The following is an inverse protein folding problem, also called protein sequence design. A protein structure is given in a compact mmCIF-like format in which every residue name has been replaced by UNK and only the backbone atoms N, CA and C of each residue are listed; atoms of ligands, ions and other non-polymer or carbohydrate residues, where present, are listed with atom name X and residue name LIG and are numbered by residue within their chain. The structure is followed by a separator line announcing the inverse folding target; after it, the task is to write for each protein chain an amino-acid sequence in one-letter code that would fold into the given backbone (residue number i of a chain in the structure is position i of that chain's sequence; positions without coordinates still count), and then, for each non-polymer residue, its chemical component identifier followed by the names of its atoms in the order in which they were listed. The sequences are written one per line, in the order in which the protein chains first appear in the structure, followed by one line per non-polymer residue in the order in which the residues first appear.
data_IF_765567309218
#
_entry.id   IF_765567309218
#
_cell.length_a   1.000
_cell.length_b   1.000
_cell.length_c   1.000
_cell.angle_alpha   90.00
_cell.angle_beta   90.00
_cell.angle_gamma   90.00
#
_symmetry.space_group_name_H-M   'P 1'
#
loop_
_entity.id
_entity.type
_entity.pdbx_description
1 polymer ?
#
# COMPACT_ATOMS: atom_id res chain seq x y z
N UNK A 1 -51.78 4.36 -45.94
CA UNK A 1 -51.75 3.42 -45.17
C UNK A 1 -49.84 3.57 -44.60
N UNK A 2 -49.65 3.01 -43.11
CA UNK A 2 -48.12 3.12 -43.29
C UNK A 2 -47.81 4.16 -42.23
N UNK A 3 -47.05 3.94 -41.26
CA UNK A 3 -46.70 5.51 -40.55
C UNK A 3 -45.58 5.43 -40.65
N UNK A 4 -44.87 6.80 -39.90
CA UNK A 4 -43.61 7.42 -39.69
C UNK A 4 -42.09 6.86 -38.95
N UNK A 5 -40.82 6.92 -39.45
CA UNK A 5 -39.81 6.50 -39.00
C UNK A 5 -39.90 6.77 -37.64
N UNK A 6 -39.70 5.37 -36.39
CA UNK A 6 -39.07 5.50 -35.93
C UNK A 6 -37.88 5.72 -35.06
N UNK A 7 -38.11 6.63 -33.69
CA UNK A 7 -36.97 7.19 -33.16
C UNK A 7 -35.66 6.48 -32.83
N UNK A 8 -35.12 6.10 -33.62
CA UNK A 8 -33.60 5.56 -32.80
C UNK A 8 -33.19 6.53 -31.72
N UNK A 9 -34.28 6.70 -30.55
CA UNK A 9 -33.39 7.35 -29.29
C UNK A 9 -32.45 6.61 -28.43
N UNK A 10 -31.00 6.80 -28.83
CA UNK A 10 -30.04 6.45 -28.03
C UNK A 10 -30.08 6.33 -26.83
N UNK A 11 -30.31 4.88 -26.34
CA UNK A 11 -30.37 4.52 -24.63
C UNK A 11 -29.25 5.26 -23.95
N UNK A 12 -29.49 6.28 -23.17
CA UNK A 12 -28.29 7.12 -22.26
C UNK A 12 -27.91 5.97 -21.54
N UNK A 13 -26.54 5.34 -21.81
CA UNK A 13 -25.79 4.52 -21.22
C UNK A 13 -25.97 4.90 -19.78
N UNK A 14 -27.24 4.23 -18.74
CA UNK A 14 -26.72 4.20 -17.19
C UNK A 14 -26.06 4.31 -16.75
N UNK A 15 -24.94 5.32 -16.58
CA UNK A 15 -23.86 5.51 -15.55
C UNK A 15 -24.45 4.90 -14.31
N UNK A 16 -23.33 4.41 -13.52
CA UNK A 16 -24.04 3.59 -12.64
C UNK A 16 -23.68 4.93 -11.38
N UNK A 17 -24.90 4.82 -10.64
CA UNK A 17 -24.83 6.26 -9.68
C UNK A 17 -23.61 5.91 -8.80
N UNK A 18 -22.86 7.05 -8.47
CA UNK A 18 -21.72 7.17 -7.94
C UNK A 18 -22.50 6.79 -6.55
N UNK A 19 -22.36 5.58 -6.09
CA UNK A 19 -22.72 5.17 -4.69
C UNK A 19 -21.84 5.78 -3.45
N UNK A 20 -21.97 5.54 -2.56
CA UNK A 20 -21.55 6.79 -1.26
C UNK A 20 -19.70 6.59 -1.43
N UNK A 21 -19.02 7.74 -1.25
CA UNK A 21 -17.62 7.29 -1.58
C UNK A 21 -17.15 6.29 -0.11
N UNK A 22 -16.60 4.90 -0.36
CA UNK A 22 -15.91 3.94 0.65
C UNK A 22 -14.82 4.28 -0.26
N UNK A 23 -14.14 5.14 0.85
CA UNK A 23 -12.66 5.49 0.81
C UNK A 23 -11.76 5.14 1.75
N UNK A 24 -10.56 4.79 2.23
CA UNK A 24 -9.79 4.89 3.15
C UNK A 24 -8.57 5.27 3.21
N UNK A 25 -8.01 5.85 3.73
CA UNK A 25 -6.76 6.44 3.72
C UNK A 25 -6.14 6.16 4.94
N UNK A 26 -5.24 5.43 4.34
CA UNK A 26 -4.02 4.48 5.86
C UNK A 26 -2.45 4.50 4.96
N UNK A 27 -1.52 5.02 6.67
CA UNK A 27 0.00 4.98 6.17
C UNK A 27 0.23 3.76 6.72
N UNK A 28 1.65 3.36 5.72
CA UNK A 28 3.07 2.75 5.98
C UNK A 28 4.10 3.19 6.64
N UNK A 29 4.80 2.98 7.59
CA UNK A 29 5.70 3.76 8.06
C UNK A 29 7.43 2.66 8.08
N UNK A 30 8.22 3.19 7.45
CA UNK A 30 9.93 1.86 7.58
C UNK A 30 10.60 3.23 7.32
N UNK A 31 11.17 3.30 8.39
CA UNK A 31 12.27 5.11 9.31
C UNK A 31 11.82 5.90 8.21
N UNK A 32 12.08 7.22 7.56
CA UNK A 32 11.63 8.47 7.43
C UNK A 32 10.25 8.30 7.04
N UNK A 33 9.91 7.32 6.31
CA UNK A 33 8.66 7.11 5.16
C UNK A 33 7.37 7.04 5.78
N UNK A 34 6.74 8.07 5.25
CA UNK A 34 5.18 7.44 5.61
C UNK A 34 4.46 7.43 4.27
N UNK A 35 4.48 6.68 3.27
CA UNK A 35 3.64 6.23 2.43
C UNK A 35 1.83 6.72 2.85
N UNK A 36 1.40 7.46 2.18
CA UNK A 36 0.00 7.72 1.79
C UNK A 36 -0.76 6.82 0.78
N UNK A 37 -1.77 5.54 1.52
CA UNK A 37 -2.69 5.12 0.54
C UNK A 37 -4.02 5.36 0.97
N UNK A 38 -4.53 5.67 -0.82
CA UNK A 38 -5.64 6.15 -0.75
C UNK A 38 -6.30 4.58 -1.10
N UNK A 39 -7.46 3.66 -0.55
CA UNK A 39 -8.31 2.52 -0.81
C UNK A 39 -9.69 3.26 -1.24
N UNK A 40 -10.20 2.97 -2.37
CA UNK A 40 -11.39 3.17 -2.99
C UNK A 40 -12.04 2.03 -3.39
N UNK A 41 -13.58 2.06 -3.41
CA UNK A 41 -14.32 0.72 -4.31
C UNK A 41 -13.71 1.08 -5.74
N UNK A 42 -13.30 -0.16 -6.14
CA UNK A 42 -13.15 -0.20 -7.80
C UNK A 42 -12.99 -1.72 -7.96
N UNK A 43 -12.49 -1.70 -9.31
CA UNK A 43 -12.48 -3.12 -10.17
C UNK A 43 -10.86 -3.73 -9.88
N UNK A 44 -10.12 -3.50 -8.99
CA UNK A 44 -9.05 -4.21 -7.86
C UNK A 44 -7.91 -4.00 -8.31
N UNK A 45 -7.20 -2.40 -9.16
CA UNK A 45 -6.45 -2.25 -9.39
C UNK A 45 -5.33 -1.44 -8.37
N UNK A 46 -4.36 -2.13 -8.67
CA UNK A 46 -2.78 -1.25 -7.71
C UNK A 46 -2.07 -0.58 -8.40
N UNK A 47 -2.18 0.96 -8.16
CA UNK A 47 -1.23 1.85 -8.95
C UNK A 47 -0.30 2.85 -7.98
N UNK A 48 0.66 3.07 -8.23
CA UNK A 48 1.56 4.03 -7.69
C UNK A 48 1.50 5.24 -8.67
N UNK A 49 1.21 6.24 -8.28
CA UNK A 49 0.86 7.23 -9.26
C UNK A 49 1.61 7.90 -10.09
N UNK A 50 2.77 7.51 -9.38
CA UNK A 50 4.15 8.17 -10.84
C UNK A 50 4.79 7.02 -11.41
N UNK A 51 4.28 5.72 -11.34
CA UNK A 51 5.18 4.94 -12.08
C UNK A 51 4.16 3.65 -11.83
N UNK A 52 3.66 2.30 -13.20
CA UNK A 52 3.02 1.16 -12.92
C UNK A 52 4.13 1.02 -11.83
N UNK A 53 3.80 0.18 -10.70
CA UNK A 53 4.83 -0.68 -9.58
C UNK A 53 5.90 -1.34 -9.97
N UNK A 54 5.48 -1.81 -11.57
CA UNK A 54 7.01 -2.42 -12.49
C UNK A 54 8.11 -2.08 -12.47
N UNK A 55 8.09 -0.63 -12.31
CA UNK A 55 9.07 0.26 -12.80
C UNK A 55 9.78 0.73 -11.90
N UNK A 56 9.51 0.86 -10.38
CA UNK A 56 10.02 1.57 -9.72
C UNK A 56 10.96 0.14 -8.66
N UNK A 57 11.12 -0.90 -9.17
CA UNK A 57 11.91 -1.72 -8.41
C UNK A 57 12.64 -3.21 -8.96
N UNK A 58 13.84 -3.29 -9.12
CA UNK A 58 14.31 -4.05 -9.25
C UNK A 58 14.26 -5.26 -9.31
N UNK A 59 15.12 -6.28 -10.02
CA UNK A 59 14.10 -7.94 -9.49
C UNK A 59 13.77 -8.28 -8.69
N UNK A 60 15.15 -8.40 -7.53
CA UNK A 60 15.38 -8.82 -6.36
C UNK A 60 13.82 -8.73 -5.38
N UNK A 61 13.75 -7.00 -5.64
CA UNK A 61 12.51 -6.72 -4.54
C UNK A 61 11.24 -6.84 -4.75
N UNK A 62 10.76 -6.98 -6.23
CA UNK A 62 9.38 -7.09 -6.36
C UNK A 62 8.70 -8.73 -5.97
N UNK A 63 9.19 -8.89 -5.08
CA UNK A 63 8.55 -10.57 -4.56
C UNK A 63 7.95 -9.46 -3.22
N UNK A 64 8.56 -8.76 -2.61
CA UNK A 64 8.37 -8.16 -1.27
C UNK A 64 7.40 -7.34 -1.50
N UNK A 65 6.90 -6.85 -3.00
CA UNK A 65 5.78 -5.67 -3.27
C UNK A 65 4.63 -6.81 -3.25
N UNK A 66 4.72 -7.75 -4.04
CA UNK A 66 3.45 -8.87 -4.29
C UNK A 66 3.35 -9.43 -3.06
N UNK A 67 4.17 -10.09 -1.79
CA UNK A 67 3.88 -10.65 -0.50
C UNK A 67 2.41 -10.33 -0.10
N UNK A 68 1.68 -8.98 -0.02
CA UNK A 68 0.04 -9.28 0.64
C UNK A 68 -0.81 -9.30 -0.46
N UNK A 69 -0.53 -9.66 -1.55
CA UNK A 69 -1.23 -9.88 -2.91
C UNK A 69 -1.07 -11.27 -2.96
N UNK A 70 -0.09 -12.04 -2.52
CA UNK A 70 0.07 -13.73 -3.16
C UNK A 70 -0.19 -14.48 -1.14
N UNK A 71 -0.24 -13.44 -0.32
CA UNK A 71 -0.84 -14.12 1.01
C UNK A 71 -2.24 -14.09 1.28
N UNK A 72 -3.02 -13.32 0.79
CA UNK A 72 -5.01 -13.19 0.52
C UNK A 72 -4.96 -13.51 -0.66
N UNK A 73 -4.82 -13.92 -1.77
CA UNK A 73 -5.26 -14.14 -2.86
C UNK A 73 -5.35 -12.87 -3.09
N UNK A 74 -5.84 -13.19 -4.65
CA UNK A 74 -6.64 -11.94 -5.71
C UNK A 74 -7.81 -11.56 -5.53
N UNK A 75 -8.84 -13.04 -4.85
CA UNK A 75 -10.07 -12.30 -4.30
C UNK A 75 -9.98 -11.30 -3.29
N UNK A 76 -9.57 -11.26 -2.64
CA UNK A 76 -9.97 -10.14 -1.41
C UNK A 76 -9.56 -8.55 -2.05
N UNK A 77 -8.66 -8.83 -3.00
CA UNK A 77 -8.57 -7.59 -3.78
C UNK A 77 -9.61 -7.26 -5.10
N UNK A 78 -10.38 -7.96 -5.54
CA UNK A 78 -11.03 -7.78 -6.69
C UNK A 78 -12.21 -6.76 -6.71
N UNK A 79 -12.55 -6.04 -4.99
CA UNK A 79 -13.57 -5.02 -5.57
C UNK A 79 -12.81 -4.02 -4.66
N UNK A 80 -11.11 -3.67 -4.88
CA UNK A 80 -10.86 -2.53 -4.14
C UNK A 80 -9.74 -1.79 -4.84
N UNK A 81 -9.82 -0.48 -5.54
CA UNK A 81 -8.74 -0.09 -5.67
C UNK A 81 -7.58 0.96 -5.07
N UNK A 82 -6.39 0.30 -5.19
CA UNK A 82 -5.38 1.09 -4.03
C UNK A 82 -4.26 2.32 -4.75
N UNK A 83 -4.48 2.85 -4.54
CA UNK A 83 -3.53 3.85 -4.97
C UNK A 83 -2.59 4.29 -3.96
N UNK A 84 -1.58 4.33 -4.45
CA UNK A 84 0.03 4.56 -3.32
C UNK A 84 0.51 5.96 -3.90
N UNK A 85 1.32 6.86 -2.52
CA UNK A 85 1.89 7.74 -3.16
C UNK A 85 2.91 8.05 -1.88
N UNK A 86 4.47 7.97 -2.50
CA UNK A 86 5.42 7.55 -1.21
C UNK A 86 6.36 9.03 -2.10
N UNK A 87 7.07 9.62 -1.05
CA UNK A 87 7.93 10.61 -1.02
C UNK A 87 9.24 10.91 0.05
N UNK A 88 10.69 10.77 -0.39
CA UNK A 88 11.54 11.11 0.21
C UNK A 88 12.49 9.98 -0.20
N UNK A 89 13.43 9.67 0.09
CA UNK A 89 14.81 8.84 1.06
C UNK A 89 14.99 7.71 0.37
N UNK A 90 15.80 6.42 0.25
CA UNK A 90 16.30 5.04 -0.85
C UNK A 90 15.15 4.04 -0.55
N UNK A 91 15.52 3.46 -2.33
CA UNK A 91 14.38 2.45 -3.07
C UNK A 91 14.22 1.55 -2.31
N UNK A 92 14.61 0.78 -1.32
CA UNK A 92 14.72 -0.48 -0.19
C UNK A 92 13.35 -0.01 0.98
N UNK A 93 13.48 0.96 1.25
CA UNK A 93 12.91 1.67 1.95
C UNK A 93 11.41 2.20 1.57
N UNK A 94 11.38 2.48 0.53
CA UNK A 94 10.11 2.57 0.17
C UNK A 94 9.25 1.73 -0.49
N UNK A 95 9.81 0.32 -0.84
CA UNK A 95 9.01 -0.69 -0.80
C UNK A 95 8.46 -1.88 -0.05
N UNK A 96 9.15 -1.33 1.40
CA UNK A 96 8.56 -1.51 2.31
C UNK A 96 7.67 -1.40 2.92
N UNK A 97 7.61 0.12 3.08
CA UNK A 97 6.51 0.89 3.37
C UNK A 97 5.38 0.84 2.32
N UNK A 98 6.07 0.87 1.14
CA UNK A 98 4.55 0.22 0.07
C UNK A 98 3.56 -0.72 0.65
N UNK A 99 4.30 -1.91 0.76
CA UNK A 99 4.24 -3.65 1.48
C UNK A 99 3.35 -3.42 2.58
N UNK A 100 3.80 -2.53 3.59
CA UNK A 100 3.07 -2.69 4.94
C UNK A 100 1.66 -1.47 4.58
N UNK A 101 1.38 -0.37 3.46
CA UNK A 101 0.63 -0.15 3.44
C UNK A 101 -0.79 -0.71 3.34
N UNK A 102 0.03 -1.50 1.79
CA UNK A 102 -1.47 -2.24 0.93
C UNK A 102 -1.70 -3.14 2.21
N UNK A 103 -0.93 -3.95 3.42
CA UNK A 103 -1.16 -4.81 4.08
C UNK A 103 -2.77 -4.12 5.32
N UNK A 104 -1.99 -3.18 5.70
CA UNK A 104 -2.54 -1.70 6.76
C UNK A 104 -4.29 -1.10 6.16
N UNK A 105 -3.93 -0.98 4.68
CA UNK A 105 -5.39 -0.01 4.17
C UNK A 105 -6.08 -1.24 3.79
N UNK A 106 -5.75 -2.52 3.30
CA UNK A 106 -6.82 -3.87 3.34
C UNK A 106 -7.57 -4.13 4.97
N UNK A 107 -6.39 -3.93 5.65
CA UNK A 107 -7.56 -4.57 6.87
C UNK A 107 -8.57 -3.23 7.53
N UNK A 108 -8.34 -1.81 7.20
CA UNK A 108 -8.79 -0.81 7.67
C UNK A 108 -10.14 -0.61 6.33
N UNK A 109 -10.12 -1.26 5.32
CA UNK A 109 -11.31 -1.13 4.33
C UNK A 109 -12.08 -2.10 4.95
N UNK A 110 -11.43 -3.54 5.72
CA UNK A 110 -12.81 -4.54 6.19
C UNK A 110 -13.36 -4.38 6.98
N UNK A 111 -12.77 -3.50 8.20
CA UNK A 111 -13.12 -3.02 9.61
C UNK A 111 -14.35 -1.85 9.36
N UNK A 112 -14.30 -1.10 7.94
CA UNK A 112 -14.94 -0.59 8.22
C UNK A 112 -16.17 -0.39 7.19
N UNK A 113 -16.10 -1.16 6.30
CA UNK A 113 -16.95 -1.43 5.15
C UNK A 113 -18.10 -3.24 4.96
N UNK A 114 -16.80 -3.97 5.49
CA UNK A 114 -17.50 -5.32 5.59
C UNK A 114 -18.03 -6.02 6.79
N UNK A 115 -16.92 -6.43 7.10
CA UNK A 115 -17.15 -6.69 8.93
C UNK A 115 -15.93 -7.74 9.55
N UNK A 116 -16.15 -7.61 10.69
CA UNK A 116 -14.84 -7.99 11.79
C UNK A 116 -14.43 -9.08 11.70
N UNK A 117 -15.18 -9.94 11.07
CA UNK A 117 -14.44 -11.90 11.56
C UNK A 117 -13.78 -11.90 10.31
N UNK A 118 -13.68 -11.35 8.39
CA UNK A 118 -13.03 -11.39 7.83
C UNK A 118 -11.52 -10.17 8.56
N UNK A 119 -12.06 -9.87 8.78
CA UNK A 119 -10.92 -8.61 9.30
C UNK A 119 -10.11 -9.45 10.06
N UNK A 120 -10.40 -9.99 10.99
CA UNK A 120 -9.18 -10.86 11.85
C UNK A 120 -8.71 -12.06 11.14
N UNK A 121 -9.28 -12.73 10.99
CA UNK A 121 -8.50 -13.66 8.97
C UNK A 121 -7.47 -13.20 8.47
N UNK A 122 -7.83 -12.13 7.66
CA UNK A 122 -6.76 -11.44 7.12
C UNK A 122 -5.52 -10.99 8.05
N UNK A 123 -5.93 -10.24 9.08
CA UNK A 123 -5.13 -9.42 10.30
C UNK A 123 -4.07 -11.18 10.81
N UNK A 124 -4.44 -11.95 11.15
CA UNK A 124 -4.09 -13.53 11.83
C UNK A 124 -2.81 -13.75 10.79
N UNK A 125 -3.47 -13.88 9.39
CA UNK A 125 -2.70 -14.27 8.40
C UNK A 125 -1.43 -13.48 8.13
N UNK A 126 -1.94 -12.45 7.89
CA UNK A 126 -0.74 -11.12 8.22
C UNK A 126 0.47 -11.50 8.98
N UNK A 127 0.01 -11.20 10.50
CA UNK A 127 0.58 -11.39 11.35
C UNK A 127 1.63 -12.47 11.37
N UNK A 128 1.14 -13.70 11.16
CA UNK A 128 1.78 -14.96 11.20
C UNK A 128 2.36 -15.39 10.01
N UNK A 129 2.63 -14.66 8.86
CA UNK A 129 3.71 -14.34 8.41
C UNK A 129 4.47 -13.59 8.71
N UNK A 130 4.30 -12.59 8.94
CA UNK A 130 5.60 -10.96 9.32
C UNK A 130 4.72 -10.30 9.91
N UNK A 131 5.09 -9.52 10.96
CA UNK A 131 4.29 -8.44 12.31
C UNK A 131 4.37 -7.27 11.36
N UNK A 132 5.62 -7.05 10.56
CA UNK A 132 6.47 -5.74 10.04
C UNK A 132 4.91 -5.56 8.67
N UNK A 133 4.27 -6.31 8.42
CA UNK A 133 3.24 -6.31 7.31
C UNK A 133 2.14 -4.92 7.81
N UNK A 134 2.27 -4.97 9.69
CA UNK A 134 0.97 -4.32 9.76
C UNK A 134 1.75 -3.28 10.89
N UNK A 135 2.91 -3.36 11.71
CA UNK A 135 3.34 -2.61 12.44
C UNK A 135 4.95 -2.05 12.33
N UNK A 136 4.74 -0.94 12.41
CA UNK A 136 6.08 -0.25 11.67
C UNK A 136 6.90 -0.27 12.12
N UNK A 137 8.22 -0.31 12.19
CA UNK A 137 9.65 -0.96 12.91
C UNK A 137 10.01 0.39 13.22
N UNK A 138 10.48 0.74 14.51
CA UNK A 138 10.54 2.20 15.10
C UNK A 138 12.25 2.84 15.38
N UNK A 139 13.05 1.61 14.73
CA UNK A 139 14.37 1.88 14.73
C UNK A 139 14.80 3.29 13.64
N UNK A 140 15.75 4.32 14.29
CA UNK A 140 16.38 4.97 12.94
C UNK A 140 17.33 5.25 13.58
N UNK A 141 18.24 5.62 12.71
CA UNK A 141 19.62 5.89 12.68
C UNK A 141 19.91 6.88 13.80
N UNK A 142 21.01 6.50 14.49
CA UNK A 142 21.43 7.47 15.93
C UNK A 142 22.41 8.70 15.33
N UNK A 143 22.28 9.67 15.66
CA UNK A 143 23.41 10.90 16.00
C UNK A 143 25.01 10.10 15.86
N UNK A 144 25.48 11.28 15.22
CA UNK A 144 26.94 11.04 15.31
C UNK A 144 27.58 12.06 16.62
N UNK A 145 28.47 11.09 17.36
CA UNK A 145 28.89 11.67 18.31
C UNK A 145 30.44 12.56 18.34
N UNK A 146 31.07 13.67 19.13
CA UNK A 146 32.65 13.44 19.03
C UNK A 146 33.44 12.43 19.01
N UNK A 147 34.76 12.52 18.85
CA UNK A 147 35.57 11.90 19.16
C UNK A 147 35.99 10.04 18.38
N UNK A 148 34.71 10.33 16.82
CA UNK A 148 35.39 9.41 16.18
C UNK A 148 33.88 9.52 15.02
N UNK A 149 34.01 8.91 14.10
CA UNK A 149 33.70 9.04 12.46
C UNK A 149 31.91 8.64 12.20
N UNK A 150 31.69 8.07 13.27
CA UNK A 150 30.01 7.58 13.16
C UNK A 150 29.75 7.41 14.83
N UNK A 151 28.50 7.33 15.04
CA UNK A 151 27.54 7.18 15.84
C UNK A 151 28.06 6.16 17.23
N UNK A 152 29.25 5.71 16.88
CA UNK A 152 29.44 4.22 17.84
C UNK A 152 30.97 4.55 17.84
N UNK A 153 31.45 4.11 16.71
CA UNK A 153 33.21 3.92 16.38
C UNK A 153 33.97 5.33 16.93
N UNK A 154 34.94 5.12 17.36
CA UNK A 154 35.80 6.07 18.16
C UNK A 154 37.30 5.91 17.01
N UNK A 155 38.03 7.01 16.76
CA UNK A 155 39.20 7.04 16.41
C UNK A 155 40.29 6.25 17.31
N UNK A 156 41.07 5.05 16.76
CA UNK A 156 41.90 4.55 17.04
C UNK A 156 42.88 5.68 18.40
N UNK A 157 42.96 5.07 19.48
CA UNK A 157 43.92 5.79 20.54
C UNK A 157 45.36 4.89 20.27
N UNK A 158 46.56 5.82 20.07
CA UNK A 158 47.96 5.32 20.12
C UNK A 158 48.48 5.66 21.30
N UNK A 159 49.31 4.43 21.73
CA UNK A 159 50.26 4.72 22.82
C UNK A 159 51.99 4.54 22.61
N UNK A 160 52.32 5.19 23.53
CA UNK A 160 53.56 5.16 23.54
C UNK A 160 54.41 4.07 24.85
#
# INVERSE_FOLDING_TARGET
AAPRGEDLVSTPAIMPSKGPLQSVQVFGRKVRRAPVEEHRRGPGSVQNRKARTRRLVGRQTRTKLLEPVLLLGKERFAGVDIRVRVKGGGHVAQIYAIRQSISKALVAYYQKYVDEASKKEIKDILIQYDRTLLVADPRRCESKKFGGPGARARYQKSYR
#
